data_IF_973364575419
#
_entry.id   IF_973364575419
#
_cell.length_a   1.000
_cell.length_b   1.000
_cell.length_c   1.000
_cell.angle_alpha   90.00
_cell.angle_beta   90.00
_cell.angle_gamma   90.00
#
_symmetry.space_group_name_H-M   'P 1'
#
loop_
_entity.id
_entity.type
_entity.pdbx_description
1 polymer ?
#
# COMPACT_ATOMS: atom_id res chain seq x y z
N UNK A 1 14.77 -1.51 10.92
CA UNK A 1 13.95 -2.23 9.92
C UNK A 1 15.20 -3.01 9.47
N UNK A 2 15.52 -4.53 9.66
CA UNK A 2 16.43 -5.18 9.03
C UNK A 2 17.42 -4.96 7.76
N UNK A 3 16.14 -5.07 7.10
CA UNK A 3 16.43 -4.86 5.52
C UNK A 3 16.98 -4.08 5.15
N UNK A 4 16.30 -2.50 5.40
CA UNK A 4 16.76 -1.20 5.01
C UNK A 4 17.80 -1.16 5.90
N UNK A 5 18.03 -1.37 7.04
CA UNK A 5 19.81 -1.35 7.66
C UNK A 5 20.72 -2.21 7.09
N UNK A 6 20.50 -3.25 6.35
CA UNK A 6 21.50 -3.81 5.70
C UNK A 6 21.86 -3.03 4.37
N UNK A 7 21.29 -2.03 3.53
CA UNK A 7 21.26 -1.52 2.90
C UNK A 7 21.77 0.22 2.57
N UNK A 8 21.62 0.67 4.05
CA UNK A 8 21.78 1.72 4.19
C UNK A 8 21.02 2.66 4.19
N UNK A 9 19.63 2.08 3.60
CA UNK A 9 18.37 2.76 3.48
C UNK A 9 17.91 3.65 4.64
N UNK A 10 17.21 4.44 4.11
CA UNK A 10 15.98 5.15 5.36
C UNK A 10 14.62 4.16 5.23
N UNK A 11 13.50 4.71 6.15
CA UNK A 11 12.28 3.80 5.91
C UNK A 11 11.67 4.30 4.78
N UNK A 12 11.70 6.07 4.26
CA UNK A 12 10.71 6.17 3.19
C UNK A 12 11.86 5.79 1.87
N UNK A 13 12.97 5.52 1.75
CA UNK A 13 13.94 4.89 0.68
C UNK A 13 13.39 3.29 0.24
N UNK A 14 13.73 3.00 1.52
CA UNK A 14 13.26 1.21 1.41
C UNK A 14 11.14 1.43 1.22
N UNK A 15 10.57 2.13 1.01
CA UNK A 15 9.34 2.03 0.90
C UNK A 15 9.23 2.51 -0.90
N UNK A 16 10.08 3.80 -1.35
CA UNK A 16 10.20 3.87 -3.00
C UNK A 16 11.13 3.15 -3.65
N UNK A 17 12.18 1.89 -2.98
CA UNK A 17 12.64 0.72 -3.48
C UNK A 17 11.60 -0.12 -3.70
N UNK A 18 11.63 -0.64 -2.79
CA UNK A 18 9.87 -1.97 -2.91
C UNK A 18 9.33 -1.15 -3.90
N UNK A 19 8.58 -0.39 -3.53
CA UNK A 19 7.53 0.05 -4.88
C UNK A 19 8.09 -0.04 -6.40
N UNK A 20 8.65 0.52 -6.60
CA UNK A 20 9.71 0.44 -7.54
C UNK A 20 10.06 -0.97 -7.96
N UNK A 21 10.09 -1.88 -7.43
CA UNK A 21 10.54 -3.10 -7.61
C UNK A 21 9.33 -4.08 -8.28
N UNK A 22 8.07 -3.81 -8.34
CA UNK A 22 6.71 -3.78 -8.61
C UNK A 22 6.99 -3.69 -10.62
N UNK A 23 6.60 -4.90 -10.65
CA UNK A 23 6.95 -4.28 -12.46
C UNK A 23 6.29 -3.78 -13.16
N UNK A 24 4.75 -4.01 -12.87
CA UNK A 24 3.80 -2.23 -13.00
C UNK A 24 4.01 -1.09 -12.84
N UNK A 25 5.13 -0.65 -11.84
CA UNK A 25 5.19 0.47 -11.38
C UNK A 25 6.63 1.24 -11.68
N UNK A 26 6.07 2.26 -12.70
CA UNK A 26 7.26 3.05 -13.37
C UNK A 26 7.84 4.20 -12.93
N UNK A 27 6.64 4.81 -10.98
CA UNK A 27 7.74 5.63 -10.80
C UNK A 27 7.09 5.65 -9.02
N UNK A 28 7.72 6.33 -8.43
CA UNK A 28 6.81 6.38 -6.94
C UNK A 28 7.33 8.15 -6.40
N UNK A 29 6.38 8.65 -6.27
CA UNK A 29 5.87 9.89 -6.03
C UNK A 29 5.05 10.03 -4.75
N UNK A 30 6.14 9.68 -3.27
CA UNK A 30 5.58 10.42 -2.31
C UNK A 30 5.42 11.55 -1.88
N UNK A 31 4.31 11.05 -1.08
CA UNK A 31 3.61 12.44 -0.31
C UNK A 31 4.71 12.90 0.73
N UNK A 32 4.92 14.19 0.21
CA UNK A 32 5.69 14.94 1.57
C UNK A 32 5.32 15.63 2.46
N UNK A 33 5.17 15.92 3.88
CA UNK A 33 4.24 16.78 4.32
C UNK A 33 4.85 16.80 5.89
N UNK A 34 5.22 18.27 6.14
CA UNK A 34 5.86 18.69 7.30
C UNK A 34 4.73 18.96 8.18
N UNK A 35 5.13 18.11 9.16
CA UNK A 35 4.52 17.97 10.60
C UNK A 35 4.46 19.32 11.27
N UNK A 36 3.52 19.88 12.09
CA UNK A 36 3.04 21.03 13.56
C UNK A 36 4.01 20.53 14.26
N UNK A 37 4.94 21.52 14.63
CA UNK A 37 5.14 21.35 15.74
C UNK A 37 6.64 21.74 16.06
N UNK A 38 7.17 22.16 16.86
CA UNK A 38 8.85 22.08 17.56
C UNK A 38 9.81 21.26 16.80
N UNK A 39 10.80 20.79 16.42
CA UNK A 39 11.61 19.57 16.31
C UNK A 39 10.92 19.09 14.95
N UNK A 40 10.22 19.31 14.26
CA UNK A 40 9.31 18.33 13.11
C UNK A 40 10.53 18.18 12.30
N UNK A 41 10.75 17.43 11.17
CA UNK A 41 11.26 17.50 10.20
C UNK A 41 11.26 18.41 9.18
N UNK A 42 11.46 19.32 8.79
CA UNK A 42 11.51 20.12 7.42
C UNK A 42 11.21 19.17 6.01
N UNK A 43 10.33 19.84 4.97
CA UNK A 43 10.10 19.01 4.00
C UNK A 43 11.46 19.01 3.09
N UNK A 44 12.42 20.03 3.34
CA UNK A 44 13.57 20.20 2.56
C UNK A 44 14.30 18.99 2.51
N UNK A 45 14.13 18.81 4.20
CA UNK A 45 15.42 17.40 4.79
C UNK A 45 14.67 16.17 4.11
N UNK A 46 13.25 16.08 4.05
CA UNK A 46 12.51 14.92 3.26
C UNK A 46 12.67 14.91 1.58
N UNK A 47 12.33 15.98 1.20
CA UNK A 47 13.09 16.24 -0.32
C UNK A 47 14.56 15.86 -0.62
N UNK A 48 15.40 16.34 0.71
CA UNK A 48 17.15 15.85 0.70
C UNK A 48 17.45 14.19 0.51
N UNK A 49 16.30 13.56 1.68
CA UNK A 49 16.52 12.22 1.76
C UNK A 49 16.05 11.59 0.27
N UNK A 50 14.85 12.13 -0.50
CA UNK A 50 14.61 11.30 -1.27
C UNK A 50 15.14 11.42 -2.74
N UNK A 51 15.96 12.68 -2.76
CA UNK A 51 17.03 12.91 -3.33
C UNK A 51 18.20 11.94 -3.74
N UNK A 52 18.07 11.54 -2.46
CA UNK A 52 19.70 10.50 -2.42
C UNK A 52 19.27 9.21 -2.37
N UNK A 53 17.96 8.76 -2.69
CA UNK A 53 17.73 7.20 -3.50
C UNK A 53 18.73 7.28 -4.21
N UNK A 54 19.29 5.60 -4.05
CA UNK A 54 19.88 4.81 -4.84
C UNK A 54 19.73 4.78 -6.09
N UNK A 55 20.20 4.87 -7.73
CA UNK A 55 19.94 4.88 -8.77
C UNK A 55 19.95 3.66 -9.38
N UNK A 56 20.36 2.76 -8.72
CA UNK A 56 20.20 1.03 -8.60
C UNK A 56 19.08 0.52 -7.61
N UNK A 57 18.32 -0.13 -7.78
CA UNK A 57 17.68 -0.41 -6.95
C UNK A 57 18.42 -1.65 -6.05
N UNK A 58 19.11 -1.82 -4.48
CA UNK A 58 19.78 -3.11 -4.36
C UNK A 58 19.35 -3.94 -3.28
N UNK A 59 17.57 -3.97 -3.64
CA UNK A 59 16.80 -5.19 -3.11
C UNK A 59 16.91 -6.10 -3.96
N UNK A 60 17.18 -7.31 -3.27
CA UNK A 60 17.15 -8.73 -3.66
C UNK A 60 15.57 -8.94 -4.11
N UNK A 61 15.35 -10.22 -4.89
CA UNK A 61 14.15 -10.68 -4.87
C UNK A 61 13.67 -11.43 -3.57
N UNK A 62 14.47 -11.84 -2.72
CA UNK A 62 14.40 -12.70 -1.59
C UNK A 62 13.83 -11.41 -0.59
N UNK A 63 14.48 -10.30 -0.38
CA UNK A 63 14.16 -9.69 0.12
C UNK A 63 12.29 -8.78 -0.06
N UNK A 64 12.33 -8.36 -1.57
CA UNK A 64 10.93 -8.16 -1.89
C UNK A 64 10.16 -8.96 -1.24
N UNK A 65 10.48 -10.13 -1.65
CA UNK A 65 9.26 -11.30 -1.31
C UNK A 65 8.87 -11.25 0.40
N UNK A 66 9.96 -11.17 1.83
CA UNK A 66 10.24 -10.73 2.88
C UNK A 66 9.17 -9.82 3.21
N UNK A 67 9.67 -8.24 2.44
CA UNK A 67 8.64 -7.59 2.35
C UNK A 67 7.40 -7.66 2.52
N UNK A 68 7.09 -8.47 1.72
CA UNK A 68 5.60 -8.92 0.63
C UNK A 68 4.89 -9.61 1.98
N UNK A 69 5.52 -10.80 2.49
CA UNK A 69 5.03 -11.24 3.41
C UNK A 69 5.10 -10.66 5.01
N UNK A 70 5.51 -10.05 5.14
CA UNK A 70 5.37 -9.01 6.55
C UNK A 70 4.41 -7.93 6.44
N UNK A 71 4.41 -7.61 5.33
CA UNK A 71 3.41 -6.88 4.99
C UNK A 71 2.21 -7.15 4.64
N UNK A 72 1.57 -8.28 3.80
CA UNK A 72 0.56 -8.53 3.54
C UNK A 72 -0.52 -8.56 4.93
N UNK A 73 -1.56 -7.87 4.42
CA UNK A 73 -2.13 -7.16 5.27
C UNK A 73 -4.15 -8.04 4.81
N UNK A 74 -3.80 -8.24 3.86
CA UNK A 74 -5.15 -9.46 3.61
C UNK A 74 -6.14 -9.92 4.36
N UNK A 75 -7.24 -9.32 4.77
CA UNK A 75 -8.19 -9.67 5.62
C UNK A 75 -8.41 -9.53 7.20
N UNK A 76 -7.19 -8.41 7.45
CA UNK A 76 -6.99 -8.01 8.45
C UNK A 76 -7.99 -6.84 9.16
N UNK A 77 -9.21 -6.30 7.91
CA UNK A 77 -9.94 -5.53 7.99
C UNK A 77 -10.78 -5.43 7.23
N UNK A 78 -12.37 -5.16 7.62
CA UNK A 78 -13.35 -5.26 6.65
C UNK A 78 -12.99 -3.69 5.31
N UNK A 79 -13.84 -4.27 4.68
CA UNK A 79 -13.09 -3.14 3.20
C UNK A 79 -14.47 -2.10 3.32
N UNK A 80 -14.34 -1.33 2.87
CA UNK A 80 -14.75 -0.18 2.86
C UNK A 80 -15.58 0.22 1.42
N UNK A 81 -16.49 -0.31 1.08
CA UNK A 81 -17.79 0.00 0.25
C UNK A 81 -18.72 -0.56 -0.44
N UNK A 82 -19.07 -1.22 -1.63
CA UNK A 82 -20.13 -2.16 -1.78
C UNK A 82 -19.73 -3.56 -0.90
N UNK A 83 -20.42 -4.02 0.14
CA UNK A 83 -20.74 -5.22 0.73
C UNK A 83 -21.43 -6.23 0.67
N UNK A 84 -20.70 -7.69 0.30
CA UNK A 84 -21.67 -9.04 0.12
C UNK A 84 -22.94 -9.19 0.84
N UNK A 85 -22.93 -9.10 1.99
CA UNK A 85 -23.94 -9.15 2.93
C UNK A 85 -24.28 -7.69 3.74
N UNK A 86 -24.67 -6.86 2.90
CA UNK A 86 -25.15 -5.56 3.04
C UNK A 86 -26.36 -5.41 2.15
N UNK A 87 -27.66 -5.39 3.01
CA UNK A 87 -28.91 -5.21 2.33
C UNK A 87 -29.63 -4.08 2.85
N UNK A 88 -29.05 -3.19 3.73
CA UNK A 88 -29.27 -1.80 3.96
C UNK A 88 -29.29 -0.77 3.27
N UNK A 89 -29.61 0.80 3.44
CA UNK A 89 -29.71 1.81 3.28
C UNK A 89 -27.80 2.04 3.24
N UNK A 90 -27.48 2.72 1.59
CA UNK A 90 -26.55 3.14 1.78
C UNK A 90 -26.17 4.35 2.59
N UNK A 91 -24.95 4.13 3.64
CA UNK A 91 -24.03 4.53 4.55
C UNK A 91 -22.44 5.23 3.91
N UNK A 92 -22.04 5.95 4.86
CA UNK A 92 -20.27 5.79 4.49
C UNK A 92 -20.04 4.85 4.82
N UNK A 93 -18.83 4.68 3.90
CA UNK A 93 -18.22 2.90 3.85
C UNK A 93 -18.72 1.77 3.69
N UNK A 94 -19.92 1.72 3.57
CA UNK A 94 -20.82 0.89 3.70
C UNK A 94 -21.93 0.76 2.17
N UNK A 95 -22.23 0.31 1.50
CA UNK A 95 -23.63 -0.10 0.42
C UNK A 95 -23.90 -1.32 -0.02
N UNK A 96 -24.61 -2.12 -0.98
CA UNK A 96 -25.14 -3.04 -1.33
C UNK A 96 -24.39 -3.48 -2.03
N UNK A 97 -23.90 -4.38 -2.55
CA UNK A 97 -23.05 -4.78 -3.68
C UNK A 97 -24.11 -4.57 -4.90
N UNK A 98 -23.73 -3.58 -6.04
CA UNK A 98 -25.16 -3.58 -7.16
C UNK A 98 -24.30 -4.25 -8.14
N UNK A 99 -25.67 -4.69 -9.32
CA UNK A 99 -25.32 -5.80 -10.52
C UNK A 99 -24.04 -5.25 -11.05
N UNK A 100 -23.77 -3.87 -11.22
CA UNK A 100 -22.58 -3.41 -11.97
C UNK A 100 -21.46 -3.43 -11.24
N UNK A 101 -21.46 -3.71 -10.14
CA UNK A 101 -19.92 -4.30 -9.16
C UNK A 101 -19.65 -5.38 -9.32
N UNK A 102 -21.13 -6.36 -9.18
CA UNK A 102 -20.77 -8.14 -9.41
C UNK A 102 -20.00 -8.27 -11.12
N UNK A 103 -20.69 -7.34 -11.95
CA UNK A 103 -20.10 -7.33 -13.46
C UNK A 103 -18.12 -7.02 -13.24
N UNK A 104 -18.26 -6.06 -12.54
CA UNK A 104 -16.79 -5.81 -12.58
C UNK A 104 -15.74 -6.91 -11.74
N UNK A 105 -16.10 -7.47 -10.91
CA UNK A 105 -15.78 -8.18 -10.27
C UNK A 105 -15.70 -9.86 -10.91
N UNK A 106 -16.70 -10.03 -11.45
CA UNK A 106 -16.54 -10.98 -12.82
C UNK A 106 -15.53 -10.93 -13.80
N UNK A 107 -15.42 -10.11 -14.18
CA UNK A 107 -14.50 -9.48 -15.37
C UNK A 107 -13.18 -9.38 -14.79
N UNK A 108 -12.50 -9.19 -13.36
CA UNK A 108 -11.38 -9.57 -13.04
C UNK A 108 -11.11 -10.76 -12.25
N UNK A 109 -12.27 -11.62 -12.27
CA UNK A 109 -12.33 -13.44 -11.83
C UNK A 109 -12.23 -12.78 -10.28
N UNK A 110 -12.79 -12.10 -9.62
CA UNK A 110 -12.74 -11.94 -7.64
C UNK A 110 -14.01 -11.87 -7.54
N UNK A 111 -14.09 -13.36 -6.50
CA UNK A 111 -14.98 -13.29 -5.62
C UNK A 111 -15.29 -12.46 -4.31
N UNK A 112 -16.36 -11.79 -4.57
CA UNK A 112 -16.63 -10.57 -3.46
C UNK A 112 -16.75 -11.08 -2.36
N UNK A 113 -17.58 -12.03 -1.91
CA UNK A 113 -17.64 -12.98 -0.43
C UNK A 113 -16.55 -13.58 -0.26
N UNK A 114 -16.02 -14.12 -0.47
CA UNK A 114 -14.13 -14.17 -0.14
C UNK A 114 -13.29 -13.56 -0.10
N UNK A 115 -13.16 -12.48 -0.99
CA UNK A 115 -11.90 -11.49 -1.16
C UNK A 115 -12.47 -10.22 -0.33
N UNK A 116 -13.41 -9.72 -0.11
CA UNK A 116 -14.14 -8.50 0.50
C UNK A 116 -14.12 -8.57 2.40
N UNK A 117 -14.48 -10.34 2.44
CA UNK A 117 -14.74 -10.44 3.84
C UNK A 117 -13.69 -9.77 4.78
N UNK A 118 -13.44 -8.86 5.98
CA UNK A 118 -12.53 -9.39 6.95
C UNK A 118 -12.31 -11.23 7.54
N UNK A 119 -11.25 -11.80 7.28
CA UNK A 119 -11.02 -13.02 7.68
C UNK A 119 -10.35 -12.65 9.41
N UNK A 120 -11.26 -13.00 10.43
CA UNK A 120 -10.28 -13.18 11.66
C UNK A 120 -9.86 -14.38 12.06
#
# INVERSE_FOLDING_TARGET
>A
MPIAERHGLTPLQLACEWTLAQEAVTCAAPTLIQEIGEGTRAVEEKRAELAALPAENPLTAEEIAEIDRVGDNTGCMALKGGVPDYDGEPVADRWPLYPELVAIAERWEIDPRRELQAQG
#
